data_IF_418663570533
#
_entry.id   IF_418663570533
#
_cell.length_a   1.000
_cell.length_b   1.000
_cell.length_c   1.000
_cell.angle_alpha   90.00
_cell.angle_beta   90.00
_cell.angle_gamma   90.00
#
_symmetry.space_group_name_H-M   'P 1'
#
loop_
_entity.id
_entity.type
_entity.pdbx_description
1 polymer ?
#
# COMPACT_ATOMS: atom_id res chain seq x y z
N UNK A 1 -12.90 -7.01 19.31
CA UNK A 1 -11.48 -7.26 17.57
C UNK A 1 -10.50 -7.17 17.97
N UNK A 2 -10.11 -9.12 17.62
CA UNK A 2 -8.77 -9.33 18.00
C UNK A 2 -7.91 -9.17 16.50
N UNK A 3 -6.61 -7.88 16.97
CA UNK A 3 -6.24 -7.68 15.96
C UNK A 3 -4.70 -7.85 16.04
N UNK A 4 -4.05 -8.68 15.28
CA UNK A 4 -3.40 -9.41 14.62
C UNK A 4 -2.09 -8.89 13.19
N UNK A 5 -1.34 -9.33 13.10
CA UNK A 5 -0.51 -9.27 12.07
C UNK A 5 -0.95 -9.77 10.60
N UNK A 6 -1.58 -11.02 10.95
CA UNK A 6 -2.45 -11.77 9.58
C UNK A 6 -3.84 -11.03 9.21
N UNK A 7 -4.90 -10.70 10.43
CA UNK A 7 -5.78 -10.05 9.96
C UNK A 7 -5.85 -8.96 11.53
N UNK A 8 -5.92 -7.94 10.69
CA UNK A 8 -6.59 -6.40 11.36
C UNK A 8 -7.07 -5.40 10.29
N UNK A 9 -7.78 -6.01 9.75
CA UNK A 9 -8.74 -4.70 8.87
C UNK A 9 -10.27 -4.83 10.06
N UNK A 10 -10.94 -3.49 9.92
CA UNK A 10 -12.07 -2.45 10.37
C UNK A 10 -12.69 -2.67 9.21
N UNK A 11 -14.48 -2.75 9.91
CA UNK A 11 -15.54 -2.41 9.10
C UNK A 11 -15.46 -0.85 8.30
N UNK A 12 -15.72 -0.38 7.38
CA UNK A 12 -16.23 0.82 6.82
C UNK A 12 -17.92 0.45 6.89
N UNK A 13 -18.60 1.69 6.92
CA UNK A 13 -19.92 2.03 6.94
C UNK A 13 -20.97 1.45 5.78
N UNK A 14 -20.06 1.34 4.57
CA UNK A 14 -21.00 0.78 3.29
C UNK A 14 -20.49 -0.76 3.18
N UNK A 15 -20.00 -1.47 4.23
CA UNK A 15 -19.99 -2.80 4.46
C UNK A 15 -18.44 -3.21 3.96
N UNK A 16 -17.76 -2.32 3.32
CA UNK A 16 -16.22 -2.67 2.95
C UNK A 16 -15.57 -2.88 4.49
N UNK A 17 -14.37 -3.41 4.23
CA UNK A 17 -13.01 -3.51 4.86
C UNK A 17 -12.05 -3.09 4.75
N UNK A 18 -11.38 -2.07 5.75
CA UNK A 18 -10.12 -1.63 5.65
C UNK A 18 -9.16 -2.09 6.54
N UNK A 19 -7.78 -2.29 6.05
CA UNK A 19 -6.45 -2.95 7.20
C UNK A 19 -6.16 -1.32 8.06
N UNK A 20 -6.26 -1.35 9.33
CA UNK A 20 -6.51 -1.03 10.23
C UNK A 20 -5.23 0.18 10.40
N UNK A 21 -4.00 -1.01 9.86
CA UNK A 21 -2.22 0.02 9.18
C UNK A 21 -2.39 0.19 8.31
N UNK A 22 -2.31 1.26 7.54
CA UNK A 22 -1.19 2.19 6.54
C UNK A 22 -0.22 2.01 6.20
N UNK A 23 0.33 2.24 4.87
CA UNK A 23 1.74 2.51 4.30
C UNK A 23 1.31 3.74 3.96
N UNK A 24 2.00 4.99 4.24
CA UNK A 24 1.87 6.89 3.46
C UNK A 24 3.38 6.54 2.40
N UNK A 25 2.85 7.21 1.51
CA UNK A 25 3.77 7.11 0.57
C UNK A 25 4.39 8.59 0.06
N UNK A 26 4.14 9.55 0.52
CA UNK A 26 4.64 10.92 0.40
C UNK A 26 5.98 11.18 0.42
N UNK A 27 6.72 11.37 0.29
CA UNK A 27 8.18 11.73 0.07
C UNK A 27 8.33 12.98 -1.30
N UNK A 28 9.53 13.51 -0.54
CA UNK A 28 9.52 15.12 -1.35
C UNK A 28 10.18 14.68 -2.36
N UNK A 29 9.35 15.20 -3.33
CA UNK A 29 9.96 14.95 -4.70
C UNK A 29 11.15 15.35 -5.58
N UNK A 30 11.61 16.90 -4.50
CA UNK A 30 12.99 17.43 -4.84
C UNK A 30 14.19 16.39 -4.31
N UNK A 31 13.87 15.51 -3.30
CA UNK A 31 14.87 15.22 -2.56
C UNK A 31 15.00 13.39 -2.45
N UNK A 32 13.83 13.08 -2.52
CA UNK A 32 13.47 11.44 -2.39
C UNK A 32 13.96 11.34 -3.57
N UNK A 33 15.04 10.07 -3.73
CA UNK A 33 15.34 9.78 -5.27
C UNK A 33 14.25 8.37 -5.78
N UNK A 34 14.27 8.68 -7.54
CA UNK A 34 13.71 8.00 -8.41
C UNK A 34 13.70 6.20 -7.54
N UNK A 35 12.17 6.07 -7.29
CA UNK A 35 12.47 4.34 -6.96
C UNK A 35 12.42 4.20 -5.59
N UNK A 36 13.05 4.47 -4.88
CA UNK A 36 12.56 4.51 -3.47
C UNK A 36 11.02 4.48 -3.13
N UNK A 37 10.50 4.55 -3.82
CA UNK A 37 8.71 4.63 -3.13
C UNK A 37 8.55 3.23 -4.12
N UNK A 38 9.05 2.66 -4.90
CA UNK A 38 8.83 1.18 -5.74
C UNK A 38 9.21 0.09 -4.22
N UNK A 39 10.60 0.92 -3.98
CA UNK A 39 11.49 -0.61 -3.25
C UNK A 39 10.74 -0.42 -1.65
N UNK A 40 10.15 0.57 -1.29
CA UNK A 40 9.74 0.59 0.23
C UNK A 40 8.01 0.16 -0.04
N UNK A 41 7.33 0.29 -1.07
CA UNK A 41 6.28 -0.52 -1.20
C UNK A 41 5.98 -2.04 -1.12
N UNK A 42 7.35 -2.65 -1.75
CA UNK A 42 7.42 -3.92 -2.15
C UNK A 42 7.57 -4.67 -0.67
N UNK A 43 8.64 -3.88 0.12
CA UNK A 43 9.14 -4.24 1.16
C UNK A 43 7.92 -4.18 2.31
N UNK A 44 7.07 -3.21 2.53
CA UNK A 44 6.03 -3.52 3.12
C UNK A 44 4.95 -4.21 2.96
N UNK A 45 4.72 -4.71 1.68
CA UNK A 45 4.18 -5.77 1.41
C UNK A 45 4.40 -7.09 1.58
N UNK A 46 5.99 -7.25 1.33
CA UNK A 46 6.81 -8.67 2.46
C UNK A 46 6.68 -8.59 3.69
N UNK A 47 6.94 -7.31 4.36
CA UNK A 47 6.29 -7.47 6.15
C UNK A 47 5.05 -7.54 6.59
N UNK A 48 3.96 -7.19 5.66
CA UNK A 48 2.45 -7.89 5.87
C UNK A 48 1.94 -6.62 5.67
N UNK A 49 2.03 -5.38 5.60
CA UNK A 49 1.42 -4.03 5.24
C UNK A 49 0.14 -4.67 3.87
N UNK A 50 -1.10 -4.11 3.70
CA UNK A 50 -2.15 -4.52 3.21
C UNK A 50 -3.04 -3.02 2.48
N UNK A 51 -2.38 -1.74 3.27
CA UNK A 51 -3.11 -0.62 2.94
C UNK A 51 -2.23 -0.05 2.86
N UNK A 52 -2.48 1.18 1.51
CA UNK A 52 -1.46 1.63 0.98
C UNK A 52 -2.28 3.52 0.81
N UNK A 53 -1.78 4.50 1.25
CA UNK A 53 -2.01 5.69 1.19
C UNK A 53 -1.37 6.10 0.26
N UNK A 54 -1.66 6.97 -0.92
CA UNK A 54 -0.78 7.62 -1.70
C UNK A 54 -1.66 9.29 -2.28
N UNK A 55 -1.42 9.33 -3.31
CA UNK A 55 -2.12 11.22 -3.79
C UNK A 55 -1.45 11.02 -4.98
N UNK A 56 -1.96 11.49 -6.23
CA UNK A 56 -1.47 11.91 -7.73
C UNK A 56 -0.30 12.85 -7.27
N UNK A 57 -0.79 14.06 -6.30
CA UNK A 57 -0.14 15.38 -6.03
C UNK A 57 1.52 14.86 -5.13
N UNK A 58 1.88 14.04 -4.81
CA UNK A 58 2.74 13.05 -4.66
C UNK A 58 4.16 12.75 -5.86
N UNK A 59 3.96 12.75 -6.55
CA UNK A 59 4.40 12.62 -7.84
C UNK A 59 5.31 11.36 -7.71
N UNK A 60 4.52 10.50 -7.42
CA UNK A 60 5.74 8.71 -7.53
C UNK A 60 4.08 8.00 -6.86
N UNK A 61 2.92 8.02 -7.27
CA UNK A 61 1.43 7.56 -7.67
C UNK A 61 1.85 6.05 -8.35
N UNK A 62 3.13 6.60 -9.67
CA UNK A 62 3.18 5.89 -10.44
C UNK A 62 4.22 4.24 -10.30
N UNK A 63 4.94 4.48 -8.86
CA UNK A 63 6.01 3.93 -8.18
C UNK A 63 5.17 2.64 -7.69
N UNK A 64 4.07 3.29 -6.91
CA UNK A 64 3.21 2.49 -5.79
C UNK A 64 2.42 1.77 -6.67
N UNK A 65 1.63 2.12 -7.57
CA UNK A 65 1.14 1.08 -8.96
C UNK A 65 2.48 0.03 -9.53
N UNK A 66 2.89 0.57 -10.15
CA UNK A 66 4.41 -0.76 -9.84
C UNK A 66 4.19 -1.81 -9.26
N UNK A 67 5.21 -1.24 -7.98
CA UNK A 67 5.24 -2.30 -6.48
C UNK A 67 4.21 -3.12 -6.80
N UNK A 68 2.95 -2.37 -5.84
CA UNK A 68 1.64 -3.30 -6.06
C UNK A 68 1.75 -4.44 -7.68
N UNK A 69 1.75 -3.97 -8.69
CA UNK A 69 1.45 -5.09 -9.76
C UNK A 69 2.74 -5.99 -9.89
N UNK A 70 3.57 -5.66 -9.73
CA UNK A 70 4.77 -6.75 -9.38
C UNK A 70 4.71 -7.75 -8.11
N UNK A 71 4.14 -7.14 -6.84
CA UNK A 71 3.80 -7.92 -5.71
C UNK A 71 2.47 -8.97 -6.32
N UNK A 72 2.16 -8.53 -7.09
CA UNK A 72 0.59 -9.19 -7.32
C UNK A 72 1.17 -10.71 -9.14
N UNK A 73 2.03 -9.80 -9.93
CA UNK A 73 2.36 -10.98 -10.67
C UNK A 73 3.62 -11.92 -10.46
N UNK A 74 4.22 -11.86 -9.04
CA UNK A 74 5.27 -12.85 -8.38
C UNK A 74 4.12 -13.82 -7.60
N UNK A 75 2.78 -13.30 -7.34
CA UNK A 75 2.16 -14.25 -6.17
C UNK A 75 2.02 -14.30 -4.89
N UNK A 76 3.00 -12.83 -4.36
CA UNK A 76 2.66 -12.85 -3.19
C UNK A 76 1.33 -12.15 -2.63
N UNK A 77 1.06 -11.70 -2.91
CA UNK A 77 -0.32 -10.76 -2.59
C UNK A 77 -1.51 -11.21 -4.03
N UNK A 78 -2.61 -10.90 -3.55
CA UNK A 78 -3.67 -11.07 -4.40
C UNK A 78 -4.38 -9.55 -4.88
N UNK A 79 -5.28 -9.30 -5.89
CA UNK A 79 -5.34 -7.70 -5.92
C UNK A 79 -6.61 -7.12 -4.54
N UNK A 80 -7.24 -8.58 -4.36
CA UNK A 80 -8.05 -8.28 -3.51
C UNK A 80 -7.49 -8.26 -1.89
N UNK A 81 -6.32 -8.70 -1.67
CA UNK A 81 -5.29 -8.52 -0.55
C UNK A 81 -5.26 -6.98 -0.26
N UNK A 82 -4.85 -6.12 -1.03
CA UNK A 82 -4.75 -4.72 -1.22
C UNK A 82 -5.85 -3.25 -1.09
N UNK A 83 -5.52 -3.01 0.18
CA UNK A 83 -6.31 -1.25 -0.28
C UNK A 83 -5.64 -0.32 -0.99
N UNK A 84 -5.73 0.10 -1.52
CA UNK A 84 -4.97 1.50 -2.19
C UNK A 84 -6.17 2.55 -2.14
N UNK A 85 -5.47 3.39 -1.26
CA UNK A 85 -6.45 5.19 -1.01
C UNK A 85 -5.72 6.13 -1.69
N UNK A 86 -6.06 6.44 -2.77
CA UNK A 86 -5.98 7.46 -3.73
C UNK A 86 -6.38 8.94 -3.21
N UNK A 87 -5.68 9.86 -3.87
CA UNK A 87 -6.18 11.67 -3.65
C UNK A 87 -5.91 12.30 -4.70
#
# INVERSE_FOLDING_TARGET
MNLNAESHSVPLSDGNHIPLLGFGTYGDPRTTPKGTTSECVKLAIDVGYRHFDGALMYFNEYEVGQAIREKIADGTVKREDIFYCGK
#
